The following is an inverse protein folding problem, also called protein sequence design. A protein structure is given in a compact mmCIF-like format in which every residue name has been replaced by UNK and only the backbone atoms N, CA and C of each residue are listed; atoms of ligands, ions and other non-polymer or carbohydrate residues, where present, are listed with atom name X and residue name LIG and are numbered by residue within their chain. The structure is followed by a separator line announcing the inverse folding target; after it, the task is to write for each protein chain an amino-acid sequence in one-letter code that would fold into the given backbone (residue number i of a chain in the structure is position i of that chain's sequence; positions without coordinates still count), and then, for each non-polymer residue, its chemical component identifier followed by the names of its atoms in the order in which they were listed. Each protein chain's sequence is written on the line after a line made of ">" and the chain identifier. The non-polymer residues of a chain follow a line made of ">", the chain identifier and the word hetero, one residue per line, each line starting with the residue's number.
data_IF_672617311223
#
_entry.id   IF_672617311223
#
_cell.length_a   1.000
_cell.length_b   1.000
_cell.length_c   1.000
_cell.angle_alpha   90.00
_cell.angle_beta   90.00
_cell.angle_gamma   90.00
#
_symmetry.space_group_name_H-M   'P 1'
#
loop_
_entity.id
_entity.type
_entity.pdbx_description
1 polymer ?
#
# COMPACT_ATOMS: atom_id res chain seq x y z
N UNK A 1 4.41 -16.74 -5.61
CA UNK A 1 3.22 -16.23 -5.09
C UNK A 1 2.24 -16.47 -5.77
N UNK A 2 1.11 -17.01 -5.18
CA UNK A 2 -0.24 -17.59 -5.57
C UNK A 2 -1.07 -16.13 -6.25
N UNK A 3 -1.32 -15.28 -7.16
CA UNK A 3 -1.95 -14.22 -7.26
C UNK A 3 -3.33 -14.76 -6.69
N UNK A 4 -3.51 -13.63 -5.63
CA UNK A 4 -4.82 -13.51 -4.78
C UNK A 4 -6.15 -13.45 -5.82
N UNK A 5 -6.92 -14.22 -5.57
CA UNK A 5 -8.36 -14.29 -6.24
C UNK A 5 -8.82 -12.72 -6.21
N UNK A 6 -8.69 -12.24 -7.06
CA UNK A 6 -9.41 -10.58 -6.94
C UNK A 6 -10.61 -11.26 -7.05
N UNK A 7 -11.69 -10.73 -5.86
CA UNK A 7 -13.10 -10.67 -6.05
C UNK A 7 -13.85 -9.33 -6.98
N UNK A 8 -14.81 -9.44 -8.08
CA UNK A 8 -15.38 -8.56 -8.56
C UNK A 8 -15.71 -7.36 -7.42
N UNK A 9 -16.27 -7.87 -6.27
CA UNK A 9 -16.95 -6.81 -5.26
C UNK A 9 -16.20 -6.79 -4.30
N UNK A 10 -16.16 -5.38 -3.33
CA UNK A 10 -15.65 -4.93 -2.14
C UNK A 10 -16.45 -4.24 -1.56
N UNK A 11 -16.59 -4.01 -0.33
CA UNK A 11 -17.18 -3.19 1.10
C UNK A 11 -16.35 -1.81 0.69
N UNK A 12 -15.40 -1.55 0.34
CA UNK A 12 -14.61 -0.26 0.41
C UNK A 12 -13.04 -0.47 -0.93
N UNK A 13 -13.30 0.71 -1.32
CA UNK A 13 -11.77 0.35 -2.03
C UNK A 13 -10.84 1.93 -1.62
N UNK A 14 -9.89 1.73 -1.65
CA UNK A 14 -8.78 2.89 -0.99
C UNK A 14 -8.30 2.88 -2.53
N UNK A 15 -8.05 3.75 -3.05
CA UNK A 15 -7.11 4.31 -4.33
C UNK A 15 -5.86 4.62 -3.57
N UNK A 16 -5.06 4.26 -3.55
CA UNK A 16 -3.53 4.73 -3.16
C UNK A 16 -3.01 3.82 -2.09
N UNK A 17 -1.99 2.75 -1.90
CA UNK A 17 -1.20 2.42 -0.57
C UNK A 17 0.14 3.43 -0.22
N UNK A 18 0.06 4.84 -0.24
CA UNK A 18 0.31 5.56 0.43
C UNK A 18 0.13 5.81 1.96
N UNK A 19 0.91 6.73 2.77
CA UNK A 19 0.42 6.54 4.36
C UNK A 19 -0.47 6.80 4.89
N UNK A 20 -1.54 7.35 4.36
CA UNK A 20 -3.27 7.35 5.30
C UNK A 20 -3.97 6.77 4.30
N UNK A 21 -3.46 6.17 3.83
CA UNK A 21 -4.55 4.98 2.33
C UNK A 21 -4.10 3.79 3.63
N UNK A 22 -3.15 3.46 3.52
CA UNK A 22 -2.68 2.24 4.16
C UNK A 22 -3.24 2.43 5.86
N UNK A 23 -3.00 3.53 6.30
CA UNK A 23 -3.65 3.76 7.77
C UNK A 23 -5.54 3.76 8.06
N UNK A 24 -6.10 4.12 7.10
CA UNK A 24 -7.40 4.55 6.73
C UNK A 24 -8.19 2.33 6.83
N UNK A 25 -7.28 2.21 5.77
CA UNK A 25 -7.40 0.23 5.15
C UNK A 25 -6.78 -0.63 7.02
N UNK A 26 -5.87 -0.28 6.90
CA UNK A 26 -5.80 -1.09 8.81
C UNK A 26 -6.53 -1.03 9.55
N UNK A 27 -7.09 0.09 10.30
CA UNK A 27 -8.06 0.39 10.87
C UNK A 27 -9.28 0.39 11.03
N UNK A 28 -9.64 0.20 9.79
CA UNK A 28 -11.26 -0.49 9.45
C UNK A 28 -11.26 -2.23 9.21
N UNK A 29 -9.78 -2.57 8.67
CA UNK A 29 -9.91 -3.85 8.36
C UNK A 29 -9.57 -4.69 10.48
N UNK A 30 -8.94 -3.66 11.01
CA UNK A 30 -9.17 -3.77 12.46
C UNK A 30 -10.19 -3.91 13.44
N UNK A 31 -11.29 -2.77 12.69
CA UNK A 31 -12.46 -2.67 13.63
C UNK A 31 -13.39 -3.39 13.40
N UNK A 32 -13.29 -4.20 12.03
CA UNK A 32 -14.36 -5.09 11.14
C UNK A 32 -13.84 -5.68 10.33
N UNK A 33 -13.18 -7.06 11.04
CA UNK A 33 -12.53 -7.73 10.30
C UNK A 33 -13.49 -8.72 8.87
N UNK A 34 -15.18 -8.62 9.08
CA UNK A 34 -15.85 -8.74 7.96
C UNK A 34 -16.07 -8.12 6.45
N UNK A 35 -15.33 -6.78 6.70
CA UNK A 35 -14.88 -5.83 5.27
C UNK A 35 -13.55 -6.74 4.31
N UNK A 36 -14.36 -6.52 3.62
CA UNK A 36 -13.21 -6.53 2.13
C UNK A 36 -13.11 -5.59 1.98
N UNK A 37 -11.83 -5.37 2.05
CA UNK A 37 -11.20 -3.51 1.71
C UNK A 37 -10.08 -4.26 0.50
N UNK A 38 -10.27 -3.20 -0.74
CA UNK A 38 -9.15 -3.52 -1.40
C UNK A 38 -8.50 -2.29 -1.56
N UNK A 39 -7.32 -2.48 -1.55
CA UNK A 39 -6.12 -1.01 -1.78
C UNK A 39 -5.20 -1.43 -3.35
N UNK A 40 -5.40 -0.55 -3.95
CA UNK A 40 -5.22 0.06 -5.32
C UNK A 40 -4.43 0.90 -5.21
N UNK A 41 -2.72 0.21 -5.62
CA UNK A 41 -1.65 1.31 -5.76
C UNK A 41 -1.36 1.01 -6.77
N UNK A 42 -0.74 2.37 -7.75
CA UNK A 42 -0.39 2.75 -9.13
C UNK A 42 1.22 2.37 -8.57
N UNK A 43 2.17 2.49 -7.55
CA UNK A 43 3.63 1.71 -7.54
C UNK A 43 3.77 0.59 -7.04
N UNK A 44 5.04 -0.37 -7.35
CA UNK A 44 5.45 -1.49 -7.20
C UNK A 44 5.57 -1.40 -5.81
N UNK A 45 5.43 -2.62 -5.13
CA UNK A 45 5.66 -3.16 -3.94
C UNK A 45 7.07 -2.16 -3.41
N UNK A 46 7.49 -1.91 -1.83
CA UNK A 46 7.72 -1.73 -1.63
C UNK A 46 8.86 -1.85 0.10
N UNK A 47 8.24 -3.09 0.43
CA UNK A 47 8.71 -4.10 1.41
C UNK A 47 9.67 -4.39 1.02
N UNK A 48 10.57 -4.14 2.27
CA UNK A 48 11.70 -4.60 2.73
C UNK A 48 13.09 -4.08 2.03
N UNK A 49 12.55 -3.16 0.53
CA UNK A 49 13.44 -2.49 0.04
C UNK A 49 14.25 -1.36 0.23
N UNK A 50 15.84 -1.64 0.55
CA UNK A 50 16.24 -0.61 0.91
C UNK A 50 16.51 0.84 0.91
N UNK A 51 15.69 1.03 -0.02
CA UNK A 51 15.66 2.51 -1.36
C UNK A 51 14.68 2.83 -0.15
N UNK A 52 13.52 2.07 -0.12
CA UNK A 52 12.67 2.82 0.78
C UNK A 52 12.50 2.63 2.38
N UNK A 53 13.40 1.83 3.11
CA UNK A 53 13.57 1.84 4.51
C UNK A 53 14.53 2.17 5.10
N UNK A 54 15.89 3.15 4.10
CA UNK A 54 16.86 3.44 4.59
C UNK A 54 16.98 4.80 3.15
N UNK A 55 16.12 5.72 2.56
CA UNK A 55 15.98 6.52 1.73
C UNK A 55 17.63 7.79 1.51
N UNK A 56 17.29 7.88 2.65
CA UNK A 56 18.69 8.72 2.54
C UNK A 56 20.22 8.11 2.08
N UNK A 57 20.39 6.65 2.38
CA UNK A 57 21.35 6.37 1.68
C UNK A 57 21.67 6.26 -0.50
N UNK A 58 20.67 6.34 -0.29
CA UNK A 58 20.51 6.28 -2.25
C UNK A 58 20.38 7.75 -2.85
N UNK A 59 21.11 7.92 -3.80
CA UNK A 59 20.94 9.66 -4.21
C UNK A 59 20.07 10.10 -5.29
N UNK A 60 19.24 9.16 -5.34
CA UNK A 60 17.91 9.20 -6.50
C UNK A 60 17.26 10.18 -5.85
N UNK A 61 16.63 9.77 -4.15
CA UNK A 61 16.29 10.43 -3.40
C UNK A 61 16.07 11.71 -3.15
N UNK A 62 17.15 12.30 -3.45
CA UNK A 62 17.69 13.35 -3.31
C UNK A 62 17.27 14.63 -4.27
N UNK A 63 16.82 13.74 -5.57
CA UNK A 63 16.37 14.87 -7.04
C UNK A 63 14.98 15.65 -6.75
N UNK A 64 14.62 16.39 -7.27
CA UNK A 64 13.57 16.94 -6.74
C UNK A 64 12.55 16.21 -7.27
N UNK A 65 12.75 15.21 -8.53
CA UNK A 65 11.91 14.60 -9.01
C UNK A 65 11.80 12.70 -8.71
N UNK A 66 12.49 12.69 -7.30
CA UNK A 66 12.49 11.62 -6.48
C UNK A 66 10.69 11.39 -6.14
#
# INVERSE_FOLDING_TARGET
>A
MSTPAIDTEYDLVVAGGGTCGCLIAGRLAAADPHLKILVLEAGPPTRDLLTHTQPARYLSHLAPTS
#
